data_IF_844432498317
#
_entry.id   IF_844432498317
#
_cell.length_a   1.000
_cell.length_b   1.000
_cell.length_c   1.000
_cell.angle_alpha   90.00
_cell.angle_beta   90.00
_cell.angle_gamma   90.00
#
_symmetry.space_group_name_H-M   'P 1'
#
loop_
_entity.id
_entity.type
_entity.pdbx_description
1 polymer ?
#
# COMPACT_ATOMS: atom_id res chain seq x y z
N UNK A 1 -9.47 9.05 -3.00
CA UNK A 1 -9.37 8.27 -1.22
C UNK A 1 -9.27 9.00 -0.34
N UNK A 2 -9.82 9.08 0.71
CA UNK A 2 -9.81 10.19 2.44
C UNK A 2 -9.48 9.38 3.52
N UNK A 3 -9.23 9.72 4.45
CA UNK A 3 -9.08 9.35 6.08
C UNK A 3 -9.21 10.34 6.62
N UNK A 4 -10.13 10.37 7.95
CA UNK A 4 -9.78 10.94 9.10
C UNK A 4 -8.30 11.42 9.95
N UNK A 5 -8.10 12.31 10.36
CA UNK A 5 -7.02 12.24 10.77
C UNK A 5 -6.52 13.71 11.74
N UNK A 6 -6.11 13.65 12.96
CA UNK A 6 -5.84 14.48 13.96
C UNK A 6 -4.34 15.20 13.50
N UNK A 7 -4.30 17.09 13.27
CA UNK A 7 -2.99 17.39 13.24
C UNK A 7 -2.32 17.70 14.77
N UNK A 8 -3.09 17.66 15.78
CA UNK A 8 -2.67 18.28 16.97
C UNK A 8 -1.78 17.76 17.52
N UNK A 9 -0.75 18.32 17.95
CA UNK A 9 0.26 17.95 18.65
C UNK A 9 0.16 18.24 20.52
N UNK A 10 -0.87 18.49 21.29
CA UNK A 10 -1.33 18.60 21.92
C UNK A 10 -2.51 17.78 22.59
N UNK A 11 -2.85 17.92 24.07
CA UNK A 11 -4.18 17.44 24.35
C UNK A 11 -5.19 18.66 24.77
N UNK A 12 -6.31 18.53 24.22
CA UNK A 12 -7.42 17.74 23.66
C UNK A 12 -7.18 18.04 22.30
N UNK A 13 -7.29 16.92 21.70
CA UNK A 13 -7.34 16.45 20.31
C UNK A 13 -8.29 17.89 19.72
N UNK A 14 -8.42 18.94 19.09
CA UNK A 14 -9.56 19.37 18.97
C UNK A 14 -9.53 20.07 17.41
N UNK A 15 -8.64 19.12 16.39
CA UNK A 15 -8.70 19.19 15.16
C UNK A 15 -8.70 18.30 14.51
N UNK A 16 -9.70 17.39 14.08
CA UNK A 16 -9.53 16.21 13.64
C UNK A 16 -10.34 16.52 11.96
N UNK A 17 -10.12 16.22 10.88
CA UNK A 17 -10.41 16.24 9.72
C UNK A 17 -10.31 15.44 8.75
N UNK A 18 -11.04 15.12 7.68
CA UNK A 18 -10.65 14.26 6.41
C UNK A 18 -9.90 14.61 5.67
N UNK A 19 -8.59 14.24 5.84
CA UNK A 19 -7.90 14.37 4.47
C UNK A 19 -7.42 13.42 3.11
N UNK A 20 -7.51 13.64 1.87
CA UNK A 20 -6.91 13.39 1.19
C UNK A 20 -5.43 12.00 1.32
N UNK A 21 -5.73 11.04 0.61
CA UNK A 21 -4.99 10.20 1.07
C UNK A 21 -3.86 10.61 -0.07
N UNK A 22 -4.92 9.93 -1.29
CA UNK A 22 -4.24 9.77 -2.51
C UNK A 22 -5.47 10.10 -3.58
N UNK A 23 -4.84 10.92 -5.20
CA UNK A 23 -6.02 10.47 -5.95
C UNK A 23 -5.74 9.52 -7.14
N UNK A 24 -5.57 9.21 -7.74
CA UNK A 24 -5.64 8.32 -9.15
C UNK A 24 -5.63 9.27 -10.10
N UNK A 25 -4.13 9.55 -11.10
CA UNK A 25 -4.09 10.10 -12.22
C UNK A 25 -5.46 10.42 -13.42
N UNK A 26 -5.53 9.32 -13.28
CA UNK A 26 -6.85 9.21 -14.62
C UNK A 26 -8.40 9.82 -13.81
N UNK A 27 -8.12 9.62 -12.48
CA UNK A 27 -9.87 10.34 -11.33
C UNK A 27 -9.90 11.40 -11.65
N UNK A 28 -11.79 11.66 -11.49
CA UNK A 28 -11.79 13.19 -12.09
C UNK A 28 -11.27 14.28 -11.11
N UNK A 29 -10.64 13.54 -9.42
CA UNK A 29 -10.32 14.34 -8.63
C UNK A 29 -8.56 14.74 -9.22
N UNK A 30 -8.23 13.46 -9.73
CA UNK A 30 -6.60 13.94 -10.10
C UNK A 30 -6.55 15.19 -11.42
N UNK A 31 -7.38 14.85 -12.33
CA UNK A 31 -7.42 15.42 -13.34
C UNK A 31 -7.51 17.21 -12.95
N UNK A 32 -8.24 17.08 -11.31
CA UNK A 32 -8.80 18.33 -11.20
C UNK A 32 -7.63 19.27 -10.13
N UNK A 33 -6.13 18.62 -9.94
CA UNK A 33 -5.40 18.67 -9.32
C UNK A 33 -5.58 18.28 -7.88
N UNK A 34 -5.82 17.47 -7.13
CA UNK A 34 -6.48 17.17 -5.97
C UNK A 34 -5.25 16.22 -5.41
N UNK A 35 -4.55 16.62 -4.04
CA UNK A 35 -3.66 16.05 -3.92
C UNK A 35 -3.54 15.41 -2.18
N UNK A 36 -2.65 14.43 -2.36
CA UNK A 36 -2.70 14.09 -0.65
C UNK A 36 -1.97 15.60 0.37
N UNK A 37 -2.85 15.30 1.25
CA UNK A 37 -2.38 16.63 2.37
C UNK A 37 -3.36 17.85 2.32
N UNK A 38 -4.31 17.55 1.68
CA UNK A 38 -5.32 18.46 1.72
C UNK A 38 -6.45 17.57 2.25
N UNK A 39 -7.08 19.05 3.39
CA UNK A 39 -8.43 18.05 3.47
C UNK A 39 -10.16 19.24 3.14
N UNK A 40 -11.13 18.37 3.08
CA UNK A 40 -11.89 18.41 3.01
C UNK A 40 -12.97 19.53 3.83
N UNK A 41 -12.95 20.84 3.26
CA UNK A 41 -13.67 21.44 4.29
C UNK A 41 -15.35 21.84 4.17
N UNK A 42 -15.34 21.58 3.06
CA UNK A 42 -16.61 21.94 2.42
C UNK A 42 -17.18 20.93 1.58
N UNK A 43 -18.52 20.57 1.56
CA UNK A 43 -19.21 19.73 0.33
C UNK A 43 -20.67 20.69 -0.29
N UNK A 44 -20.69 20.56 -0.99
CA UNK A 44 -21.82 21.16 -1.97
C UNK A 44 -22.39 22.15 -1.00
N UNK A 45 -21.02 23.48 -0.13
CA UNK A 45 -21.11 24.95 0.51
C UNK A 45 -21.42 24.14 2.23
N UNK A 46 -22.16 22.81 2.50
CA UNK A 46 -21.87 22.23 3.77
C UNK A 46 -20.71 22.34 4.72
N UNK A 47 -20.21 22.60 5.29
CA UNK A 47 -19.19 22.49 5.97
C UNK A 47 -19.19 20.86 6.52
N UNK A 48 -17.67 20.31 6.48
CA UNK A 48 -17.44 19.10 6.80
C UNK A 48 -16.73 18.78 8.23
N UNK A 49 -17.29 18.65 9.07
CA UNK A 49 -16.46 18.23 10.31
C UNK A 49 -16.35 16.35 10.64
N UNK A 50 -16.46 16.47 11.76
CA UNK A 50 -15.52 14.84 12.43
C UNK A 50 -16.75 14.41 12.99
N UNK A 51 -18.41 14.94 12.66
CA UNK A 51 -19.55 14.70 13.59
C UNK A 51 -20.45 13.65 12.17
N UNK A 52 -21.20 12.77 12.80
CA UNK A 52 -22.11 12.04 12.43
C UNK A 52 -22.42 12.50 10.90
N UNK A 53 -23.16 13.58 11.22
CA UNK A 53 -23.91 14.39 9.53
C UNK A 53 -22.78 14.31 8.44
N UNK A 54 -21.50 14.54 8.98
CA UNK A 54 -20.60 14.74 7.96
C UNK A 54 -20.26 13.16 7.66
N UNK A 55 -20.07 12.40 8.02
CA UNK A 55 -19.60 11.03 7.64
C UNK A 55 -21.09 11.19 7.00
N UNK A 56 -22.29 11.09 7.28
CA UNK A 56 -23.76 10.49 6.43
C UNK A 56 -23.29 11.20 4.85
N UNK A 57 -22.75 12.54 5.10
CA UNK A 57 -22.59 13.27 3.61
C UNK A 57 -21.31 12.63 2.71
N UNK A 58 -20.41 12.31 3.11
CA UNK A 58 -18.78 11.33 2.95
C UNK A 58 -19.27 9.95 2.52
N UNK A 59 -20.20 9.84 2.92
CA UNK A 59 -20.83 7.92 3.05
C UNK A 59 -21.63 8.47 1.57
N UNK A 60 -22.59 9.07 1.16
CA UNK A 60 -23.24 9.10 0.13
C UNK A 60 -22.60 9.79 -0.76
N UNK A 61 -21.35 10.70 -1.03
CA UNK A 61 -20.79 11.00 -1.91
C UNK A 61 -19.96 9.94 -2.51
N UNK A 62 -18.88 8.90 -1.50
CA UNK A 62 -18.63 8.12 -2.01
C UNK A 62 -18.95 6.75 -2.21
N UNK A 63 -20.12 6.41 -1.27
CA UNK A 63 -20.08 5.07 -1.84
C UNK A 63 -21.97 4.77 -1.64
N UNK A 64 -22.50 6.20 -1.57
CA UNK A 64 -23.96 6.29 -2.05
C UNK A 64 -24.55 6.48 -3.56
N UNK A 65 -25.39 7.29 -3.76
CA UNK A 65 -26.10 7.31 -4.90
C UNK A 65 -25.43 8.59 -5.68
N UNK A 66 -24.86 9.84 -4.94
CA UNK A 66 -24.90 10.96 -5.17
C UNK A 66 -23.45 10.73 -6.27
N UNK A 67 -23.71 11.16 -7.93
CA UNK A 67 -22.94 10.94 -8.93
C UNK A 67 -22.14 12.35 -9.07
N UNK A 68 -22.22 13.20 -8.51
CA UNK A 68 -21.51 14.62 -8.70
C UNK A 68 -21.54 15.36 -7.41
N UNK A 69 -20.58 16.07 -7.27
CA UNK A 69 -20.64 17.36 -5.77
C UNK A 69 -19.71 17.90 -5.41
N UNK A 70 -19.41 19.43 -5.52
CA UNK A 70 -19.03 20.46 -5.51
C UNK A 70 -18.04 20.02 -3.91
N UNK A 71 -16.82 20.12 -4.28
CA UNK A 71 -15.70 19.82 -2.76
C UNK A 71 -15.18 21.32 -2.64
N UNK A 72 -14.81 21.56 -1.40
CA UNK A 72 -13.99 22.99 -1.20
C UNK A 72 -12.62 22.10 -0.22
N UNK A 73 -11.14 22.32 -0.39
CA UNK A 73 -10.33 21.89 0.17
C UNK A 73 -9.53 22.98 0.93
N UNK A 74 -9.09 22.55 1.73
CA UNK A 74 -7.75 23.49 2.13
C UNK A 74 -6.66 22.50 2.60
N UNK A 75 -5.75 23.97 1.40
CA UNK A 75 -4.34 23.07 1.72
C UNK A 75 -3.39 23.61 2.69
N UNK A 76 -1.98 22.42 2.84
CA UNK A 76 -1.12 22.60 3.81
C UNK A 76 -0.78 23.99 4.10
N UNK A 77 -0.73 24.71 3.01
CA UNK A 77 -0.20 25.87 2.90
C UNK A 77 -0.95 27.10 3.46
N UNK A 78 -2.47 26.90 3.67
CA UNK A 78 -3.64 27.40 4.13
C UNK A 78 -4.44 28.03 3.08
N UNK A 79 -4.38 27.83 1.86
CA UNK A 79 -4.78 27.95 0.35
C UNK A 79 -5.96 27.47 0.62
N UNK A 80 -7.29 27.66 0.17
CA UNK A 80 -8.27 26.81 -0.34
C UNK A 80 -8.38 26.31 -2.01
N UNK A 81 -8.77 25.35 -2.57
CA UNK A 81 -8.97 24.98 -3.72
C UNK A 81 -10.65 24.26 -4.04
N UNK A 82 -11.48 24.68 -4.99
CA UNK A 82 -12.72 23.99 -5.29
C UNK A 82 -12.42 23.17 -6.48
N UNK A 83 -13.11 22.10 -6.17
CA UNK A 83 -13.23 20.85 -7.58
C UNK A 83 -14.65 20.39 -7.26
N UNK A 84 -15.14 20.58 -8.86
CA UNK A 84 -16.49 19.75 -9.08
C UNK A 84 -16.11 18.59 -9.47
N UNK A 85 -16.07 17.86 -8.38
CA UNK A 85 -15.57 16.42 -9.02
C UNK A 85 -17.06 15.41 -9.34
N UNK A 86 -16.76 14.30 -10.52
CA UNK A 86 -17.70 13.19 -10.52
C UNK A 86 -17.28 11.49 -10.29
N UNK A 87 -18.37 11.16 -10.26
CA UNK A 87 -17.98 9.19 -10.47
C UNK A 87 -18.05 9.12 -11.69
N UNK A 88 -16.72 8.66 -12.16
CA UNK A 88 -16.44 8.08 -13.88
C UNK A 88 -15.50 7.00 -13.41
N UNK A 89 -15.88 5.91 -14.64
CA UNK A 89 -14.79 4.95 -14.36
C UNK A 89 -13.21 5.39 -15.00
N UNK A 90 -12.16 4.87 -14.72
CA UNK A 90 -11.06 5.50 -15.09
C UNK A 90 -10.37 4.18 -14.84
N UNK A 91 -9.01 4.40 -15.45
CA UNK A 91 -8.04 3.07 -15.37
C UNK A 91 -7.07 3.85 -14.07
N UNK A 92 -7.20 2.74 -13.16
CA UNK A 92 -6.17 3.39 -11.74
C UNK A 92 -4.56 2.85 -12.59
N UNK A 93 -3.91 4.24 -12.17
CA UNK A 93 -2.28 3.67 -11.73
C UNK A 93 -1.84 3.46 -10.49
N UNK A 94 -1.25 1.99 -9.99
CA UNK A 94 -0.58 2.05 -9.30
C UNK A 94 0.83 2.39 -8.42
N UNK A 95 1.65 2.85 -9.47
CA UNK A 95 2.75 4.39 -8.87
C UNK A 95 2.49 5.40 -8.57
N UNK A 96 2.05 6.08 -7.43
CA UNK A 96 1.61 7.16 -7.28
C UNK A 96 2.45 8.13 -7.46
N UNK A 97 3.33 8.06 -7.17
CA UNK A 97 4.32 9.04 -7.06
C UNK A 97 5.61 8.47 -7.00
N UNK A 98 6.66 9.40 -7.88
CA UNK A 98 8.08 8.86 -7.89
C UNK A 98 9.14 9.84 -8.00
N UNK A 99 10.17 9.34 -7.02
CA UNK A 99 11.38 11.01 -6.93
C UNK A 99 12.73 10.37 -6.34
N UNK A 100 13.49 11.26 -6.68
CA UNK A 100 14.81 10.99 -6.12
C UNK A 100 15.49 12.16 -5.16
N UNK A 101 15.85 12.03 -4.00
CA UNK A 101 15.84 12.94 -2.98
C UNK A 101 17.23 12.79 -2.60
N UNK A 102 18.15 13.68 -2.33
CA UNK A 102 19.28 13.93 -1.85
C UNK A 102 19.43 14.10 -0.60
N UNK A 103 19.89 13.05 -0.05
CA UNK A 103 20.09 13.08 1.58
C UNK A 103 21.79 12.94 2.06
N UNK A 104 22.23 14.23 1.89
CA UNK A 104 23.55 14.51 2.03
C UNK A 104 24.11 14.04 0.45
N UNK A 105 25.18 12.89 0.87
CA UNK A 105 26.00 12.23 -0.25
C UNK A 105 25.11 10.95 -0.54
N UNK A 106 24.47 10.67 -0.64
CA UNK A 106 23.66 9.78 -0.82
C UNK A 106 22.37 10.06 -1.77
N UNK A 107 21.66 9.31 -2.95
CA UNK A 107 20.62 9.56 -3.33
C UNK A 107 20.07 8.66 -3.12
N UNK A 108 18.71 9.04 -2.44
CA UNK A 108 17.32 8.07 -1.98
C UNK A 108 16.67 8.04 -3.11
N UNK A 109 15.99 6.81 -3.72
CA UNK A 109 14.52 6.37 -4.46
C UNK A 109 13.48 6.54 -3.42
N UNK A 110 12.18 7.47 -3.95
CA UNK A 110 11.24 7.40 -3.46
C UNK A 110 10.31 6.89 -4.12
N UNK A 111 9.60 5.42 -3.90
CA UNK A 111 8.34 5.18 -4.82
C UNK A 111 7.04 4.75 -3.58
N UNK A 112 6.06 5.63 -4.38
CA UNK A 112 5.31 5.48 -3.54
C UNK A 112 3.89 4.27 -4.38
N UNK A 113 3.44 3.16 -3.91
CA UNK A 113 2.97 2.07 -4.79
C UNK A 113 2.00 1.75 -4.38
N UNK A 114 0.63 1.91 -4.62
CA UNK A 114 -0.38 1.79 -4.04
C UNK A 114 -1.54 0.34 -4.11
N UNK A 115 -1.19 -0.21 -5.26
CA UNK A 115 -2.08 -1.11 -5.38
C UNK A 115 -1.16 -2.44 -6.61
N UNK A 116 -1.23 -3.38 -6.32
CA UNK A 116 -0.74 -4.81 -7.34
C UNK A 116 -1.86 -5.14 -8.35
N UNK A 117 -2.37 -4.66 -9.42
CA UNK A 117 -2.94 -4.85 -10.83
C UNK A 117 -2.49 -5.61 -11.48
N UNK A 118 -1.84 -6.54 -11.58
CA UNK A 118 -1.07 -7.22 -12.63
C UNK A 118 -0.26 -6.40 -13.64
N UNK A 119 -0.71 -6.67 -14.92
CA UNK A 119 0.52 -6.45 -16.11
C UNK A 119 0.92 -4.82 -16.06
N UNK A 120 -0.49 -3.81 -15.89
CA UNK A 120 -0.28 -2.60 -16.08
C UNK A 120 0.80 -2.23 -15.40
N UNK A 121 0.73 -2.61 -13.84
CA UNK A 121 1.54 -2.12 -12.16
C UNK A 121 3.07 -2.69 -12.77
N UNK A 122 3.18 -4.44 -13.42
CA UNK A 122 4.26 -4.86 -13.70
C UNK A 122 5.32 -3.19 -14.68
N UNK A 123 4.14 -2.83 -15.91
CA UNK A 123 4.86 -1.88 -16.41
C UNK A 123 5.33 -0.60 -16.11
N UNK A 124 4.37 -0.35 -15.30
CA UNK A 124 4.85 1.25 -14.19
C UNK A 124 5.97 1.00 -13.06
N UNK A 125 6.33 0.13 -12.72
CA UNK A 125 7.35 -0.51 -12.13
C UNK A 125 8.62 -0.55 -12.82
N UNK A 126 8.31 -1.29 -14.04
CA UNK A 126 9.45 -1.07 -15.06
C UNK A 126 10.21 0.30 -15.41
N UNK A 127 8.83 1.18 -15.78
CA UNK A 127 9.48 2.26 -15.78
C UNK A 127 10.14 3.46 -14.86
N UNK A 128 9.08 2.98 -13.39
CA UNK A 128 9.53 3.51 -12.38
C UNK A 128 11.43 3.25 -12.10
N UNK A 129 11.65 1.73 -11.97
CA UNK A 129 12.80 1.51 -11.62
C UNK A 129 13.60 1.69 -12.75
N UNK A 130 13.52 1.86 -13.86
CA UNK A 130 14.60 2.26 -15.28
C UNK A 130 15.26 3.31 -14.80
N UNK A 131 13.78 4.82 -14.23
CA UNK A 131 14.58 6.00 -13.94
C UNK A 131 15.04 6.03 -12.88
N UNK A 132 14.80 5.20 -11.43
CA UNK A 132 15.49 4.97 -10.45
C UNK A 132 16.84 5.01 -10.86
N UNK A 133 17.19 4.16 -11.48
CA UNK A 133 18.04 3.03 -11.70
C UNK A 133 19.47 4.58 -12.54
N UNK A 134 18.56 4.91 -13.69
CA UNK A 134 19.39 6.38 -14.27
C UNK A 134 19.77 7.62 -13.35
N UNK A 135 19.20 7.42 -12.28
CA UNK A 135 19.51 8.46 -11.42
C UNK A 135 20.97 7.83 -10.56
N UNK A 136 20.70 6.74 -10.13
CA UNK A 136 22.22 6.36 -9.66
C UNK A 136 21.59 6.62 -8.04
N UNK A 137 20.32 5.64 -7.58
CA UNK A 137 20.94 5.81 -6.09
C UNK A 137 21.40 4.61 -5.39
N UNK A 138 21.25 5.38 -4.16
CA UNK A 138 22.17 4.29 -2.94
C UNK A 138 21.22 3.95 -1.78
N UNK A 139 19.74 4.57 -1.73
CA UNK A 139 18.90 3.89 -0.87
C UNK A 139 17.61 3.66 -1.32
N UNK A 140 16.76 3.20 -1.06
CA UNK A 140 15.27 3.00 -1.56
C UNK A 140 14.22 2.11 -0.61
N UNK A 141 13.23 3.64 -0.24
CA UNK A 141 12.40 3.94 0.37
C UNK A 141 10.96 3.42 -0.54
N UNK A 142 10.60 2.52 -0.24
CA UNK A 142 9.48 1.82 -1.12
C UNK A 142 8.10 2.63 -0.04
N UNK A 143 6.91 2.74 -0.58
CA UNK A 143 5.64 3.24 0.75
C UNK A 143 4.59 2.76 0.05
N UNK A 144 3.69 1.76 0.82
CA UNK A 144 3.38 0.85 1.08
C UNK A 144 2.25 1.16 1.80
N UNK A 145 1.98 2.16 2.22
CA UNK A 145 1.26 2.16 3.55
C UNK A 145 -0.55 2.16 3.27
N UNK A 146 -0.61 2.12 2.02
CA UNK A 146 -2.09 2.01 1.72
C UNK A 146 -2.77 0.90 1.00
N UNK A 147 -1.43 0.03 0.63
CA UNK A 147 -1.44 -0.71 -0.25
C UNK A 147 -2.04 -2.19 0.08
N UNK A 148 -2.82 -2.86 -0.47
CA UNK A 148 -3.73 -4.17 0.48
C UNK A 148 -3.16 -5.05 -0.47
N UNK A 149 -2.22 -5.21 -1.23
CA UNK A 149 -1.65 -5.78 -2.39
C UNK A 149 -2.56 -6.27 -3.56
N UNK A 150 -2.46 -7.37 -4.07
CA UNK A 150 -2.81 -7.79 -5.31
C UNK A 150 -2.35 -9.11 -6.01
N UNK A 151 -2.35 -8.83 -7.36
CA UNK A 151 -1.72 -9.91 -7.98
C UNK A 151 -0.06 -10.25 -7.52
N UNK A 152 -0.03 -11.55 -7.20
CA UNK A 152 1.19 -12.47 -7.15
C UNK A 152 2.56 -12.18 -8.03
N UNK A 153 2.11 -12.11 -9.27
CA UNK A 153 3.04 -11.78 -10.36
C UNK A 153 3.52 -10.46 -10.31
N UNK A 154 2.83 -8.99 -9.72
CA UNK A 154 3.22 -8.15 -9.32
C UNK A 154 4.87 -8.03 -8.71
N UNK A 155 4.30 -8.61 -7.60
CA UNK A 155 4.71 -8.80 -6.29
C UNK A 155 6.34 -9.40 -6.44
N UNK A 156 6.20 -10.13 -7.85
CA UNK A 156 7.35 -11.26 -8.01
C UNK A 156 8.20 -10.10 -9.09
N UNK A 157 7.66 -9.49 -9.57
CA UNK A 157 8.06 -8.39 -10.45
C UNK A 157 9.08 -6.91 -9.59
N UNK A 158 8.50 -6.53 -8.30
CA UNK A 158 8.43 -6.05 -7.57
C UNK A 158 9.91 -6.44 -6.78
N UNK A 159 9.76 -7.88 -5.75
CA UNK A 159 10.61 -8.56 -5.68
C UNK A 159 12.21 -8.76 -6.68
N UNK A 160 12.07 -8.96 -7.58
CA UNK A 160 12.64 -9.10 -8.69
C UNK A 160 13.50 -7.47 -9.21
N UNK A 161 12.91 -6.34 -9.09
CA UNK A 161 14.23 -5.09 -8.96
C UNK A 161 14.69 -4.74 -8.32
N UNK A 162 14.17 -4.65 -6.37
CA UNK A 162 14.49 -4.30 -5.41
C UNK A 162 15.48 -5.79 -4.90
N UNK A 163 15.46 -7.16 -4.99
CA UNK A 163 16.67 -8.00 -4.59
C UNK A 163 17.93 -7.81 -4.98
N UNK A 164 18.99 -8.28 -4.00
CA UNK A 164 20.24 -8.21 -4.54
C UNK A 164 20.61 -9.22 -5.79
N UNK A 165 21.39 -8.87 -6.20
CA UNK A 165 22.17 -9.47 -7.66
C UNK A 165 22.66 -10.98 -6.92
N UNK A 166 23.01 -10.93 -5.92
CA UNK A 166 23.06 -12.03 -5.15
C UNK A 166 22.14 -13.07 -4.89
N UNK A 167 21.17 -12.48 -4.72
CA UNK A 167 19.43 -13.67 -5.08
C UNK A 167 19.38 -14.16 -5.74
N UNK A 168 19.84 -14.03 -7.24
CA UNK A 168 19.07 -14.28 -8.75
C UNK A 168 19.06 -15.52 -9.01
N UNK A 169 17.90 -16.05 -9.03
CA UNK A 169 18.05 -17.97 -9.04
C UNK A 169 17.98 -18.53 -7.79
N UNK A 170 17.92 -17.93 -6.77
CA UNK A 170 17.75 -18.65 -5.18
C UNK A 170 15.71 -18.43 -5.06
N UNK A 171 15.83 -19.21 -3.91
CA UNK A 171 14.26 -19.39 -3.90
C UNK A 171 13.79 -18.20 -3.69
N UNK A 172 12.96 -17.13 -3.91
CA UNK A 172 11.74 -16.53 -3.54
C UNK A 172 11.02 -16.64 -2.70
N UNK A 173 9.96 -17.36 -2.74
CA UNK A 173 9.02 -18.28 -1.90
C UNK A 173 8.91 -19.51 -2.29
N UNK A 174 7.73 -20.48 -1.67
CA UNK A 174 7.06 -21.71 -2.26
C UNK A 174 5.89 -21.53 -1.78
N UNK A 175 4.80 -22.18 -2.88
CA UNK A 175 3.16 -21.95 -2.33
C UNK A 175 3.29 -23.65 -1.23
N UNK A 176 2.25 -22.93 -0.55
CA UNK A 176 1.77 -24.28 0.53
C UNK A 176 0.37 -24.45 0.19
N UNK A 177 -0.05 -25.51 -0.90
CA UNK A 177 -1.47 -25.93 -1.04
C UNK A 177 -1.92 -26.87 0.12
N UNK A 178 -3.56 -27.45 0.00
CA UNK A 178 -3.97 -28.62 0.72
C UNK A 178 -3.37 -29.74 -0.12
N UNK A 179 -3.35 -30.79 0.83
CA UNK A 179 -2.79 -32.45 0.51
C UNK A 179 -3.85 -32.80 -0.93
N UNK A 180 -5.04 -32.40 -0.84
CA UNK A 180 -5.56 -32.93 -2.17
C UNK A 180 -5.49 -32.03 -3.32
N UNK A 181 -4.87 -30.90 -3.84
CA UNK A 181 -4.26 -30.55 -4.56
C UNK A 181 -2.66 -30.76 -5.27
N UNK A 182 -2.07 -31.17 -3.77
CA UNK A 182 -0.55 -31.75 -3.99
C UNK A 182 -0.42 -33.03 -4.31
N UNK A 183 -1.34 -34.03 -3.84
CA UNK A 183 -1.67 -35.09 -4.54
C UNK A 183 -2.03 -35.44 -5.90
N UNK A 184 -2.69 -34.32 -6.77
CA UNK A 184 -3.35 -34.49 -7.85
C UNK A 184 -4.29 -34.82 -8.12
N UNK A 185 -5.47 -34.76 -7.17
CA UNK A 185 -6.74 -35.47 -6.76
C UNK A 185 -7.79 -34.18 -6.66
N UNK A 186 -7.36 -33.48 -7.94
CA UNK A 186 -8.08 -32.02 -8.60
C UNK A 186 -8.44 -32.15 -9.77
N UNK A 187 -8.75 -33.64 -10.23
CA UNK A 187 -9.65 -33.31 -11.71
C UNK A 187 -10.30 -32.72 -12.50
N UNK A 188 -11.64 -32.28 -11.31
CA UNK A 188 -12.57 -30.84 -11.96
C UNK A 188 -11.89 -29.75 -11.81
N UNK A 189 -10.55 -29.23 -11.32
CA UNK A 189 -9.84 -27.94 -11.27
C UNK A 189 -9.16 -28.25 -12.50
N UNK A 190 -8.40 -29.64 -13.23
CA UNK A 190 -7.53 -29.69 -14.20
C UNK A 190 -8.25 -29.83 -14.93
N UNK A 191 -9.72 -30.39 -15.51
CA UNK A 191 -10.56 -30.47 -16.31
C UNK A 191 -10.71 -28.77 -16.66
N UNK A 192 -11.48 -28.17 -15.71
CA UNK A 192 -11.68 -26.51 -16.07
C UNK A 192 -11.31 -25.47 -16.03
N UNK A 193 -9.95 -25.72 -15.26
CA UNK A 193 -8.91 -24.64 -15.11
C UNK A 193 -7.70 -24.54 -16.16
N UNK A 194 -7.71 -26.14 -16.48
CA UNK A 194 -6.20 -26.52 -16.98
C UNK A 194 -4.71 -26.15 -15.77
N UNK A 195 -5.19 -26.15 -14.41
CA UNK A 195 -4.24 -26.36 -13.28
C UNK A 195 -4.13 -27.85 -13.46
N UNK A 196 -2.82 -28.17 -14.07
CA UNK A 196 -2.34 -29.89 -13.70
C UNK A 196 -1.30 -29.89 -12.93
N UNK A 197 -0.34 -29.66 -12.91
CA UNK A 197 0.93 -30.14 -12.00
C UNK A 197 1.23 -29.09 -11.29
N UNK A 198 0.83 -27.65 -11.49
CA UNK A 198 1.68 -26.59 -10.95
C UNK A 198 1.06 -26.66 -9.24
N UNK A 199 1.14 -27.68 -8.74
CA UNK A 199 0.65 -27.57 -7.40
C UNK A 199 1.70 -28.62 -6.51
N UNK A 200 2.63 -29.30 -7.55
CA UNK A 200 3.24 -30.16 -7.16
C UNK A 200 4.53 -29.82 -5.99
N UNK A 201 5.28 -30.66 -5.31
CA UNK A 201 6.35 -29.36 -4.75
C UNK A 201 7.45 -28.95 -5.71
N UNK A 202 7.67 -29.96 -6.94
CA UNK A 202 8.14 -29.30 -8.04
C UNK A 202 8.15 -27.98 -8.64
N UNK A 203 6.97 -27.57 -8.58
CA UNK A 203 6.29 -26.79 -9.48
C UNK A 203 6.04 -25.39 -8.69
N UNK A 204 5.65 -25.86 -7.35
CA UNK A 204 5.40 -25.01 -6.48
C UNK A 204 6.30 -23.91 -5.71
N UNK A 205 7.79 -23.82 -6.49
CA UNK A 205 8.94 -23.44 -6.06
C UNK A 205 8.85 -21.84 -6.99
N UNK A 206 8.79 -20.79 -6.65
CA UNK A 206 9.25 -19.67 -7.17
C UNK A 206 10.62 -18.79 -6.56
N UNK A 207 11.50 -18.64 -7.47
CA UNK A 207 12.96 -17.87 -7.69
C UNK A 207 13.22 -16.69 -8.31
N UNK A 208 14.43 -16.09 -7.62
CA UNK A 208 14.20 -14.72 -8.11
C UNK A 208 14.40 -14.74 -9.57
N UNK A 209 14.67 -13.81 -10.32
CA UNK A 209 14.64 -13.54 -11.83
C UNK A 209 15.45 -12.23 -11.57
N UNK A 210 15.75 -12.06 -11.07
CA UNK A 210 16.98 -10.09 -10.78
C UNK A 210 16.77 -9.21 -12.09
N UNK A 211 16.04 -8.63 -11.61
CA UNK A 211 15.56 -7.25 -12.70
C UNK A 211 16.53 -5.90 -12.68
N UNK A 212 16.76 -5.63 -13.64
CA UNK A 212 17.88 -4.14 -13.74
C UNK A 212 19.27 -4.39 -13.25
N UNK A 213 19.73 -3.06 -12.71
CA UNK A 213 20.86 -2.85 -12.12
C UNK A 213 21.13 -2.59 -10.59
N UNK A 214 20.08 -2.48 -9.97
CA UNK A 214 20.20 -1.61 -8.81
C UNK A 214 20.71 -3.31 -7.52
N UNK A 215 21.57 -2.92 -7.02
CA UNK A 215 21.97 -3.80 -5.81
C UNK A 215 22.43 -3.19 -4.52
N UNK A 216 20.65 -2.68 -4.00
CA UNK A 216 21.38 -1.65 -2.86
C UNK A 216 21.52 -2.36 -1.52
N UNK A 217 22.06 -2.12 -0.32
CA UNK A 217 22.22 -2.49 0.75
C UNK A 217 21.42 -3.00 1.61
N UNK A 218 20.10 -2.17 1.27
CA UNK A 218 18.78 -2.29 2.22
C UNK A 218 18.00 -1.46 1.48
N UNK A 219 16.73 -1.68 1.49
CA UNK A 219 15.01 -1.35 1.37
C UNK A 219 14.45 -0.74 2.58
N UNK A 220 13.52 -0.22 2.83
CA UNK A 220 13.05 0.50 3.69
C UNK A 220 11.88 0.72 3.10
N UNK A 221 10.43 0.12 3.91
CA UNK A 221 9.20 -0.09 3.19
C UNK A 221 8.48 0.74 4.26
N UNK A 222 7.08 1.73 4.15
CA UNK A 222 6.78 2.52 4.63
C UNK A 222 5.48 1.40 5.01
N UNK A 223 4.63 1.40 5.84
CA UNK A 223 3.43 0.21 6.12
C UNK A 223 2.53 1.11 7.39
N UNK A 224 1.17 0.19 6.82
CA UNK A 224 0.48 0.04 8.03
C UNK A 224 -0.53 -1.27 8.35
N UNK A 225 -1.48 -1.16 8.84
CA UNK A 225 -2.81 -1.82 8.75
C UNK A 225 -3.07 -2.49 7.36
N UNK A 226 -3.04 -1.23 6.83
CA UNK A 226 -3.50 -1.43 5.16
C UNK A 226 -2.58 -2.31 4.30
N UNK A 227 -1.75 -2.19 4.94
CA UNK A 227 -0.01 -2.86 4.07
C UNK A 227 -0.49 -4.88 3.78
N UNK A 228 -1.19 -5.19 3.31
CA UNK A 228 -1.67 -6.66 3.34
C UNK A 228 -1.29 -7.33 2.18
N UNK A 229 -1.34 -8.87 2.26
CA UNK A 229 -0.86 -9.78 1.46
C UNK A 229 0.45 -9.35 0.76
N UNK A 230 -0.21 -9.29 -0.95
CA UNK A 230 1.55 -9.42 -2.04
C UNK A 230 2.25 -7.84 -1.34
N UNK A 231 1.79 -7.26 -0.32
CA UNK A 231 2.85 -6.30 -0.16
C UNK A 231 3.46 -6.97 1.12
N UNK A 232 2.84 -7.79 1.50
CA UNK A 232 3.38 -8.39 2.90
C UNK A 232 4.38 -9.23 2.49
N UNK A 233 4.41 -10.14 1.55
CA UNK A 233 5.09 -11.19 0.62
C UNK A 233 6.42 -10.64 -0.13
N UNK A 234 6.14 -9.53 -0.51
CA UNK A 234 7.53 -8.68 -0.77
C UNK A 234 8.20 -8.78 0.51
N UNK A 235 7.99 -8.02 1.30
CA UNK A 235 8.99 -7.99 2.73
C UNK A 235 9.32 -8.95 2.87
N UNK A 236 8.38 -10.46 3.14
CA UNK A 236 8.63 -11.46 3.52
C UNK A 236 9.90 -11.98 2.31
N UNK A 237 9.43 -11.84 1.30
CA UNK A 237 10.49 -12.60 0.63
C UNK A 237 11.69 -11.78 0.12
N UNK A 238 11.96 -10.45 0.55
CA UNK A 238 13.32 -9.77 0.25
C UNK A 238 14.05 -9.97 2.13
N UNK A 239 13.67 -10.29 2.73
CA UNK A 239 14.37 -10.56 4.31
C UNK A 239 15.31 -11.16 4.58
N UNK A 240 15.14 -12.32 3.88
CA UNK A 240 16.44 -13.66 3.87
C UNK A 240 17.47 -13.11 2.68
N UNK A 241 17.34 -11.80 1.97
CA UNK A 241 18.26 -11.62 1.30
C UNK A 241 19.05 -9.97 1.61
N UNK A 242 18.65 -9.50 2.56
CA UNK A 242 18.86 -8.00 2.63
C UNK A 242 18.43 -7.39 3.94
N UNK A 243 18.66 -6.59 4.17
CA UNK A 243 18.54 -5.30 5.23
C UNK A 243 16.91 -4.95 5.32
N UNK A 244 15.86 -5.44 5.28
CA UNK A 244 14.58 -4.46 5.30
C UNK A 244 14.20 -4.02 6.51
N UNK A 245 13.80 -2.64 6.51
CA UNK A 245 13.50 -1.89 7.60
C UNK A 245 12.08 -1.32 7.30
N UNK A 246 10.97 -1.97 8.43
CA UNK A 246 9.89 -1.19 8.64
C UNK A 246 9.48 0.16 9.23
N UNK A 247 8.97 1.30 8.65
CA UNK A 247 8.44 2.33 9.42
C UNK A 247 6.91 2.63 8.99
N UNK A 248 5.91 3.33 9.78
CA UNK A 248 5.03 3.65 10.01
C UNK A 248 4.04 2.42 11.48
N UNK A 249 2.97 1.57 10.85
CA UNK A 249 2.52 0.71 11.96
C UNK A 249 2.49 -0.73 11.74
N UNK A 250 2.41 -1.33 11.97
CA UNK A 250 2.30 -2.67 11.92
C UNK A 250 1.49 -3.46 10.53
N UNK A 251 1.39 -4.31 9.84
CA UNK A 251 1.14 -4.80 8.51
C UNK A 251 -0.09 -5.39 9.11
N UNK A 252 -1.08 -5.87 7.94
CA UNK A 252 -2.57 -6.39 7.78
C UNK A 252 -2.17 -7.88 8.60
N UNK A 253 -1.50 -8.42 8.21
CA UNK A 253 -1.08 -9.82 8.78
C UNK A 253 -2.02 -11.05 7.45
N UNK A 254 -2.05 -11.18 6.51
CA UNK A 254 -2.20 -11.84 5.25
C UNK A 254 -1.07 -12.73 4.40
N UNK A 255 -1.18 -14.02 5.06
CA UNK A 255 0.17 -14.70 4.29
C UNK A 255 -0.85 -15.97 3.69
N UNK A 256 -1.63 -15.22 2.93
CA UNK A 256 -2.72 -16.55 2.11
C UNK A 256 -3.11 -15.95 0.83
N UNK A 257 -3.55 -16.45 -0.09
CA UNK A 257 -3.91 -16.19 -1.10
C UNK A 257 -5.04 -16.89 -2.51
N UNK A 258 -5.44 -16.93 -3.09
CA UNK A 258 -6.24 -17.43 -4.35
C UNK A 258 -5.83 -17.24 -5.20
N UNK A 259 -6.39 -18.48 -6.21
CA UNK A 259 -6.74 -18.17 -7.86
C UNK A 259 -8.66 -18.57 -7.70
N UNK A 260 -8.71 -17.52 -8.93
CA UNK A 260 -10.44 -17.58 -9.03
C UNK A 260 -10.91 -19.13 -9.76
N UNK A 261 -11.97 -19.05 -8.84
CA UNK A 261 -12.52 -20.58 -9.28
C UNK A 261 -14.14 -20.06 -10.21
N UNK A 262 -14.36 -19.98 -11.67
CA UNK A 262 -15.57 -19.70 -12.42
C UNK A 262 -16.55 -20.62 -12.07
N UNK A 263 -18.01 -19.88 -11.64
CA UNK A 263 -19.27 -20.70 -11.47
C UNK A 263 -20.11 -19.79 -11.89
N UNK A 264 -20.38 -20.17 -13.00
CA UNK A 264 -21.53 -19.97 -13.84
C UNK A 264 -20.88 -18.13 -14.35
N UNK A 265 -21.46 -16.94 -14.07
CA UNK A 265 -21.25 -15.44 -14.20
C UNK A 265 -20.48 -14.86 -13.26
N UNK A 266 -19.89 -15.89 -11.78
CA UNK A 266 -19.53 -15.34 -11.19
C UNK A 266 -18.04 -16.09 -10.94
N UNK A 267 -16.81 -15.36 -10.58
CA UNK A 267 -15.64 -15.79 -9.91
C UNK A 267 -15.21 -16.20 -8.12
N UNK A 268 -15.53 -17.01 -7.79
CA UNK A 268 -14.95 -17.06 -6.38
C UNK A 268 -13.45 -17.25 -6.51
N UNK A 269 -13.33 -16.99 -5.00
CA UNK A 269 -11.78 -16.53 -4.48
C UNK A 269 -11.81 -17.41 -3.25
N UNK A 270 -11.67 -18.69 -2.93
CA UNK A 270 -11.80 -19.06 -2.15
C UNK A 270 -9.79 -18.74 -1.59
N UNK A 271 -9.81 -18.61 0.01
CA UNK A 271 -8.14 -18.95 0.23
C UNK A 271 -7.67 -20.42 -0.54
N UNK A 272 -7.03 -20.74 -1.63
CA UNK A 272 -5.66 -21.52 -1.74
C UNK A 272 -4.92 -22.10 -1.93
N UNK A 273 -3.97 -20.96 -1.40
CA UNK A 273 -2.49 -21.37 -1.03
C UNK A 273 -1.80 -20.25 0.30
N UNK A 274 -0.88 -20.82 0.75
CA UNK A 274 -0.31 -19.67 1.91
C UNK A 274 1.40 -19.80 1.39
N UNK A 275 2.27 -19.04 1.91
CA UNK A 275 3.51 -18.96 0.53
C UNK A 275 4.59 -18.82 2.32
N UNK A 276 5.47 -19.37 1.78
CA UNK A 276 6.90 -19.44 2.83
C UNK A 276 8.02 -18.94 2.37
N UNK A 277 8.95 -18.50 3.01
CA UNK A 277 9.82 -17.84 1.88
C UNK A 277 11.17 -18.61 2.13
N UNK A 278 12.11 -18.21 1.81
CA UNK A 278 13.33 -18.97 2.22
C UNK A 278 14.01 -19.64 3.18
N UNK A 279 13.87 -18.89 4.00
CA UNK A 279 14.06 -18.92 5.40
C UNK A 279 13.01 -19.93 6.39
N UNK A 280 11.87 -20.82 5.42
CA UNK A 280 10.91 -21.23 6.63
C UNK A 280 10.18 -20.14 6.68
N UNK A 281 10.38 -18.84 6.64
CA UNK A 281 9.35 -17.71 7.50
C UNK A 281 7.84 -17.69 6.62
N UNK A 282 6.49 -17.90 7.34
CA UNK A 282 5.18 -18.29 7.06
C UNK A 282 4.37 -17.80 7.67
N UNK A 283 3.45 -17.46 7.82
CA UNK A 283 2.04 -17.35 9.12
C UNK A 283 1.93 -16.16 9.87
N UNK A 284 2.55 -15.21 9.15
CA UNK A 284 2.86 -13.97 10.30
C UNK A 284 1.11 -13.19 9.95
N UNK A 285 0.34 -14.03 10.23
CA UNK A 285 -1.20 -13.40 10.60
C UNK A 285 -1.54 -12.10 11.24
N UNK A 286 -0.32 -11.85 12.41
CA UNK A 286 -0.49 -10.80 13.33
C UNK A 286 0.22 -9.33 12.60
N UNK A 287 0.37 -9.95 10.95
CA UNK A 287 1.44 -8.80 10.62
C UNK A 287 2.51 -8.78 11.15
N UNK A 288 3.64 -7.65 10.45
CA UNK A 288 4.58 -7.44 10.83
C UNK A 288 5.01 -5.78 11.57
N UNK A 289 5.50 -6.22 12.89
CA UNK A 289 5.71 -5.24 13.80
C UNK A 289 6.80 -4.01 12.66
N UNK A 290 6.28 -2.83 12.84
CA UNK A 290 7.59 -1.98 12.53
C UNK A 290 9.07 -2.15 13.19
N UNK A 291 9.89 -1.90 12.85
CA UNK A 291 11.29 -1.14 13.32
C UNK A 291 11.39 0.15 13.83
N UNK A 292 10.24 1.13 13.11
CA UNK A 292 10.17 2.15 13.60
C UNK A 292 8.66 2.94 13.74
N UNK A 293 7.58 2.57 15.09
CA UNK A 293 6.38 3.37 15.04
C UNK A 293 6.18 4.72 14.29
N UNK A 294 5.64 4.86 13.95
CA UNK A 294 5.44 6.48 13.47
C UNK A 294 4.27 6.79 12.83
N UNK A 295 3.49 7.86 12.99
CA UNK A 295 2.14 8.42 12.62
C UNK A 295 2.18 8.68 11.15
N UNK A 296 0.62 8.76 10.37
CA UNK A 296 1.27 8.24 8.76
C UNK A 296 1.43 10.00 8.02
N UNK A 297 1.35 10.77 9.23
CA UNK A 297 1.65 12.71 8.71
C UNK A 297 1.02 12.83 7.13
N UNK A 298 -0.56 12.44 7.32
CA UNK A 298 -1.42 12.49 5.64
C UNK A 298 -1.04 14.36 5.16
N UNK A 299 -1.16 15.07 6.30
CA UNK A 299 -1.21 16.33 6.50
C UNK A 299 -0.28 16.94 5.17
N UNK A 300 0.74 16.19 5.10
CA UNK A 300 2.03 16.53 4.37
C UNK A 300 1.79 15.76 3.11
N UNK A 301 2.23 16.03 1.52
CA UNK A 301 2.49 15.22 0.54
C UNK A 301 3.56 14.48 0.48
N UNK A 302 3.43 13.46 -0.97
CA UNK A 302 3.99 12.98 -1.72
C UNK A 302 5.83 13.43 -1.69
N UNK A 303 6.37 12.71 -0.75
CA UNK A 303 8.18 13.84 -0.99
C UNK A 303 8.30 14.51 -0.08
N UNK A 304 7.58 15.38 0.69
CA UNK A 304 7.84 16.00 1.33
C UNK A 304 8.95 15.28 2.48
N UNK A 305 10.29 16.11 2.68
CA UNK A 305 11.33 15.12 3.61
C UNK A 305 10.73 15.91 4.79
N UNK A 306 9.78 16.35 5.41
CA UNK A 306 9.47 16.41 6.63
C UNK A 306 8.23 15.45 7.39
N UNK A 307 7.44 14.46 6.22
CA UNK A 307 6.64 13.66 6.16
C UNK A 307 7.40 12.70 7.52
N UNK A 308 6.60 12.79 8.21
CA UNK A 308 6.91 11.60 9.42
C UNK A 308 7.91 10.45 9.55
N UNK A 309 7.00 9.49 8.61
CA UNK A 309 7.59 8.33 7.62
C UNK A 309 8.41 8.13 7.29
N UNK A 310 8.65 9.62 6.14
CA UNK A 310 9.83 9.79 5.03
C UNK A 310 11.15 10.13 5.36
N UNK A 311 10.58 10.86 6.88
CA UNK A 311 11.82 11.47 7.51
C UNK A 311 12.62 10.31 8.38
N UNK A 312 11.75 9.59 8.98
CA UNK A 312 12.19 8.56 9.74
C UNK A 312 12.84 8.17 9.20
N UNK A 313 12.72 7.57 7.65
CA UNK A 313 13.60 6.57 6.74
C UNK A 313 15.10 7.12 6.70
N UNK A 314 14.90 8.80 5.65
CA UNK A 314 15.93 9.62 5.99
C UNK A 314 17.03 9.78 7.18
N UNK A 315 16.45 10.42 8.22
CA UNK A 315 16.96 9.83 9.47
C UNK A 315 18.08 8.39 9.71
N UNK A 316 17.21 7.39 9.13
CA UNK A 316 18.28 6.09 9.53
C UNK A 316 18.94 6.34 8.32
N UNK A 317 18.73 6.99 7.32
CA UNK A 317 19.76 6.76 5.99
C UNK A 317 20.98 7.38 6.59
N UNK A 318 20.68 8.09 6.85
CA UNK A 318 22.03 9.92 7.67
C UNK A 318 22.74 8.95 8.65
N UNK A 319 21.63 8.54 9.69
CA UNK A 319 22.73 8.21 11.10
C UNK A 319 22.82 6.70 11.03
N UNK A 320 22.63 5.89 10.97
CA UNK A 320 22.24 4.29 10.59
C UNK A 320 21.81 3.81 12.12
N UNK A 321 20.77 4.77 12.45
CA UNK A 321 19.68 4.53 13.68
C UNK A 321 18.19 5.15 13.25
N UNK A 322 17.65 4.96 14.06
CA UNK A 322 16.08 5.24 14.01
C UNK A 322 16.23 6.45 15.36
N UNK A 323 15.87 7.90 14.90
CA UNK A 323 15.50 8.37 16.32
C UNK A 323 14.95 7.95 17.48
N UNK A 324 14.64 8.23 18.83
CA UNK A 324 14.29 7.98 20.01
C UNK A 324 13.02 8.90 19.93
N UNK A 325 11.55 8.65 20.16
CA UNK A 325 10.51 9.21 20.73
C UNK A 325 10.62 9.43 21.65
N UNK A 326 10.04 10.59 22.26
CA UNK A 326 9.93 10.80 24.31
C UNK A 326 8.09 9.58 23.85
N UNK A 327 8.43 9.42 25.23
CA UNK A 327 7.36 8.53 25.43
C UNK A 327 5.87 9.12 25.51
N UNK A 328 6.38 11.05 25.95
CA UNK A 328 4.62 11.73 25.70
C UNK A 328 4.25 11.91 24.02
N UNK A 329 5.35 12.01 22.95
CA UNK A 329 4.95 12.40 21.95
C UNK A 329 3.99 10.76 21.05
N UNK A 330 4.55 10.13 21.65
CA UNK A 330 4.16 8.17 21.14
C UNK A 330 2.94 8.03 21.70
N UNK A 331 3.08 8.61 22.68
CA UNK A 331 1.42 8.43 23.77
C UNK A 331 0.33 8.97 22.45
N UNK A 332 0.81 10.64 22.18
CA UNK A 332 -0.35 11.10 21.77
C UNK A 332 -0.52 10.58 20.27
N UNK A 333 0.47 10.03 20.16
CA UNK A 333 0.30 9.39 18.11
C UNK A 333 -0.87 8.44 18.52
N UNK A 334 -0.54 7.55 19.64
CA UNK A 334 -1.32 6.48 19.22
C UNK A 334 -2.96 6.81 20.00
N UNK A 335 -2.77 8.44 21.21
CA UNK A 335 -3.98 8.49 21.16
C UNK A 335 -5.17 8.99 19.82
N UNK A 336 -4.27 10.00 18.82
CA UNK A 336 -4.95 10.30 17.75
C UNK A 336 -5.34 9.08 16.83
N UNK A 337 -4.59 8.36 16.72
CA UNK A 337 -4.85 6.33 15.92
C UNK A 337 -5.86 6.49 16.31
N UNK A 338 -6.44 6.20 17.60
CA UNK A 338 -7.09 5.33 18.33
C UNK A 338 -8.54 6.37 18.11
N UNK A 339 -8.42 7.26 18.78
CA UNK A 339 -9.87 8.56 18.06
C UNK A 339 -9.99 8.69 16.69
N UNK A 340 -9.30 8.60 16.01
CA UNK A 340 -9.81 8.81 14.35
C UNK A 340 -10.63 7.32 13.69
N UNK A 341 -9.67 5.97 14.76
CA UNK A 341 -9.96 4.82 13.84
C UNK A 341 -12.12 4.29 14.20
N UNK A 342 -12.64 4.88 14.87
CA UNK A 342 -13.84 5.03 14.48
C UNK A 342 -14.67 5.37 14.01
N UNK A 343 -14.56 6.89 13.21
CA UNK A 343 -15.26 7.40 12.24
C UNK A 343 -14.62 6.92 10.74
N UNK A 344 -13.00 6.55 10.93
CA UNK A 344 -12.67 6.30 9.83
C UNK A 344 -13.35 4.40 9.27
N UNK A 345 -13.68 3.65 10.64
CA UNK A 345 -14.60 2.75 10.48
C UNK A 345 -16.18 3.42 9.91
N UNK A 346 -16.35 3.96 10.26
CA UNK A 346 -17.99 4.10 10.01
C UNK A 346 -17.61 5.05 8.24
N UNK A 347 -17.22 5.53 7.82
CA UNK A 347 -16.47 5.68 6.57
C UNK A 347 -16.74 4.51 6.10
N UNK A 348 -16.20 3.59 6.41
CA UNK A 348 -15.38 2.56 5.36
C UNK A 348 -17.26 1.34 5.81
N UNK A 349 -17.65 1.50 6.45
CA UNK A 349 -18.71 0.37 6.69
C UNK A 349 -19.75 0.16 5.24
N UNK A 350 -19.90 1.19 4.35
CA UNK A 350 -20.49 1.35 3.73
C UNK A 350 -19.64 1.05 2.25
N UNK A 351 -18.57 0.94 2.33
CA UNK A 351 -17.37 0.93 1.47
C UNK A 351 -17.62 -0.98 1.00
N UNK A 352 -17.68 -0.66 -0.44
CA UNK A 352 -18.01 -2.77 -0.89
C UNK A 352 -16.82 -3.23 -0.44
N UNK A 353 -16.35 -4.51 0.33
CA UNK A 353 -15.17 -4.78 0.10
C UNK A 353 -15.02 -6.25 -0.34
N UNK A 354 -15.29 -6.44 -1.46
CA UNK A 354 -15.40 -7.82 -2.64
C UNK A 354 -14.36 -7.28 -3.81
N UNK A 355 -13.95 -7.77 -4.61
CA UNK A 355 -13.90 -8.08 -5.84
C UNK A 355 -14.99 -8.82 -6.70
N UNK A 356 -15.72 -8.00 -7.88
CA UNK A 356 -16.72 -8.39 -8.51
C UNK A 356 -16.02 -7.31 -10.03
N UNK A 357 -16.07 -8.77 -10.48
CA UNK A 357 -15.74 -8.46 -11.84
C UNK A 357 -17.07 -8.93 -12.78
N UNK A 358 -17.50 -8.00 -13.53
CA UNK A 358 -18.85 -8.26 -14.65
C UNK A 358 -18.40 -9.31 -15.70
N UNK A 359 -18.89 -10.25 -15.84
CA UNK A 359 -18.52 -11.05 -17.19
C UNK A 359 -19.56 -10.58 -18.03
N UNK A 360 -18.90 -9.45 -18.80
CA UNK A 360 -19.68 -9.06 -20.07
C UNK A 360 -20.30 -10.16 -21.44
#
# INVERSE_FOLDING_TARGET
>A
FIKAASIDKAEPLDSIFWFVTYAYNQSTAGQAGVQRGWYISKINGTAIGYDQPSVDILNNVFFGTTTSASFEFKKPDGTTATANLSKTSFTANSVLYKTVIDAGTKKVGYLVFNQFFGQPSRDELAQAFSYLQGQGINDLVVDLRYNPGGSVDTEDTLSNFIAPSASNNQIMYQYIFNQTLQNNQHQLIRAKLGYGNIFSSSANTVKFQKAGSLNLPRVFFIVTGNTASASELLINNLRPYMDVKLIGDTTYGKPVGFFPIPIYNYDIYPISFKTVNSAGSADYYTGFAPDKLVADGVNKNWGDITEPSLAAALEYISTGSFGRFSAASLNLQMLAMKQTKSANRALNENKFSGMFIERK
#
